data_IF_742815322716
#
_entry.id   IF_742815322716
#
_cell.length_a   1.000
_cell.length_b   1.000
_cell.length_c   1.000
_cell.angle_alpha   90.00
_cell.angle_beta   90.00
_cell.angle_gamma   90.00
#
_symmetry.space_group_name_H-M   'P 1'
#
loop_
_entity.id
_entity.type
_entity.pdbx_description
1 polymer ?
#
# COMPACT_ATOMS: atom_id res chain seq x y z
N UNK A 1 6.62 -14.57 -4.40
CA UNK A 1 7.12 -16.30 -4.37
C UNK A 1 6.94 -16.40 -2.98
N UNK A 2 7.17 -16.04 -1.95
CA UNK A 2 6.55 -16.42 -0.65
C UNK A 2 5.23 -15.88 -0.06
N UNK A 3 4.48 -14.57 -0.77
CA UNK A 3 3.52 -14.33 -0.49
C UNK A 3 1.98 -15.39 -1.03
N UNK A 4 2.38 -16.13 -2.13
CA UNK A 4 1.76 -16.23 -2.80
C UNK A 4 2.02 -18.36 -3.14
N UNK A 5 2.73 -18.79 -2.44
CA UNK A 5 3.38 -19.50 -2.16
C UNK A 5 3.66 -20.35 -3.80
N UNK A 6 4.32 -19.51 -4.87
CA UNK A 6 4.58 -19.64 -5.77
C UNK A 6 5.91 -20.28 -5.94
N UNK A 7 5.92 -21.62 -6.14
CA UNK A 7 7.45 -22.37 -6.19
C UNK A 7 7.99 -22.86 -4.99
N UNK A 8 7.15 -22.21 -3.87
CA UNK A 8 7.91 -22.45 -2.19
C UNK A 8 6.11 -22.48 -1.62
N UNK A 9 6.75 -23.16 -0.62
CA UNK A 9 5.48 -23.03 0.62
C UNK A 9 5.27 -21.70 1.33
N UNK A 10 3.82 -21.44 1.30
CA UNK A 10 3.43 -19.73 1.64
C UNK A 10 3.98 -20.08 2.94
N UNK A 11 4.84 -18.33 2.97
CA UNK A 11 4.96 -17.96 4.38
C UNK A 11 5.23 -16.61 4.02
N UNK A 12 4.09 -15.95 5.19
CA UNK A 12 3.82 -14.94 5.22
C UNK A 12 4.97 -13.85 6.29
N UNK A 13 5.91 -14.66 6.93
CA UNK A 13 6.91 -13.74 7.78
C UNK A 13 8.14 -13.71 7.14
N UNK A 14 8.35 -14.94 6.42
CA UNK A 14 9.55 -14.91 5.15
C UNK A 14 8.83 -13.19 4.40
N UNK A 15 7.97 -13.33 3.37
CA UNK A 15 7.51 -12.58 2.88
C UNK A 15 7.35 -11.53 3.70
N UNK A 16 6.70 -10.68 4.57
CA UNK A 16 7.48 -9.65 5.94
C UNK A 16 8.85 -9.45 5.70
N UNK A 17 9.73 -9.98 5.82
CA UNK A 17 11.07 -9.86 5.76
C UNK A 17 11.84 -9.39 4.80
N UNK A 18 11.30 -9.87 3.53
CA UNK A 18 11.57 -9.57 2.39
C UNK A 18 11.12 -8.24 1.94
N UNK A 19 9.84 -7.89 1.72
CA UNK A 19 8.85 -6.79 1.90
C UNK A 19 9.38 -5.50 2.98
N UNK A 20 9.74 -5.60 3.85
CA UNK A 20 10.58 -4.78 5.04
C UNK A 20 11.73 -4.61 4.41
N UNK A 21 12.78 -5.03 3.71
CA UNK A 21 14.48 -5.01 3.46
C UNK A 21 14.38 -4.37 2.31
N UNK A 22 12.71 -4.40 1.41
CA UNK A 22 12.49 -3.87 0.25
C UNK A 22 12.19 -2.68 0.42
N UNK A 23 11.59 -2.42 1.35
CA UNK A 23 10.96 -0.72 1.57
C UNK A 23 12.25 0.29 2.33
N UNK A 24 13.00 -0.45 2.75
CA UNK A 24 13.84 0.08 3.64
C UNK A 24 15.22 0.61 2.59
N UNK A 25 15.04 -0.36 1.47
CA UNK A 25 15.88 0.12 0.44
C UNK A 25 15.08 1.34 -0.54
N UNK A 26 14.09 1.75 -0.18
CA UNK A 26 13.18 3.23 -0.92
C UNK A 26 12.15 2.85 -2.19
N UNK A 27 11.78 1.12 -2.16
CA UNK A 27 11.07 0.54 -3.05
C UNK A 27 9.71 0.83 -2.52
N UNK A 28 9.43 1.42 -3.36
CA UNK A 28 7.82 2.12 -3.52
C UNK A 28 6.36 1.33 -3.75
N UNK A 29 6.77 -0.16 -4.09
CA UNK A 29 5.90 -1.26 -4.56
C UNK A 29 5.82 -1.83 -2.82
N UNK A 30 6.96 -2.14 -2.95
CA UNK A 30 7.08 -3.14 -1.25
C UNK A 30 6.61 -1.95 -0.12
N UNK A 31 6.48 -0.70 -0.54
CA UNK A 31 6.06 -0.24 0.78
C UNK A 31 4.54 -0.46 0.49
N UNK A 32 3.95 -0.37 -0.56
CA UNK A 32 2.75 -0.27 -0.80
C UNK A 32 1.87 -1.68 0.19
N UNK A 33 2.63 -2.95 -0.61
CA UNK A 33 2.52 -4.21 -0.38
C UNK A 33 2.97 -3.78 1.70
N UNK A 34 3.58 -3.86 2.16
CA UNK A 34 3.83 -3.53 3.52
C UNK A 34 2.93 -2.84 4.50
N UNK A 35 2.37 -1.56 3.66
CA UNK A 35 0.94 -1.47 4.82
C UNK A 35 -0.48 -1.96 4.55
N UNK A 36 -0.52 -2.72 3.27
CA UNK A 36 -1.64 -3.48 3.10
C UNK A 36 -1.16 -5.22 4.39
N UNK A 37 0.25 -5.53 4.27
CA UNK A 37 0.35 -6.29 5.59
C UNK A 37 0.07 -5.76 6.71
N UNK A 38 0.86 -4.39 6.78
CA UNK A 38 0.37 -4.15 8.39
C UNK A 38 -1.41 -3.55 8.98
N UNK A 39 -2.20 -3.28 7.82
CA UNK A 39 -3.60 -2.79 7.65
C UNK A 39 -4.49 -4.77 8.44
N UNK A 40 -3.94 -5.61 7.41
CA UNK A 40 -4.28 -7.09 7.47
C UNK A 40 -4.06 -7.23 9.19
N UNK A 41 -2.65 -7.12 9.73
CA UNK A 41 -2.39 -7.67 11.04
C UNK A 41 -3.16 -6.77 11.99
N UNK A 42 -3.77 -5.77 11.81
CA UNK A 42 -4.54 -4.63 12.70
C UNK A 42 -3.48 -4.11 13.50
N UNK A 43 -2.50 -3.72 12.73
CA UNK A 43 -1.58 -2.65 13.05
C UNK A 43 -1.53 -1.04 12.36
N UNK A 44 -2.68 -0.57 12.68
CA UNK A 44 -3.28 0.15 12.32
C UNK A 44 -2.65 1.75 12.58
N UNK A 45 -1.51 2.06 13.43
CA UNK A 45 -0.84 2.96 13.65
C UNK A 45 0.78 2.92 12.59
N UNK A 46 0.87 1.65 12.41
CA UNK A 46 1.91 1.77 11.38
C UNK A 46 1.66 1.41 10.24
N UNK A 47 0.64 1.25 9.76
CA UNK A 47 0.21 0.79 8.63
C UNK A 47 -0.35 2.57 7.92
N UNK A 48 -0.89 3.26 8.76
CA UNK A 48 -1.17 4.75 8.53
C UNK A 48 0.03 5.45 8.53
N UNK A 49 1.09 5.75 9.55
CA UNK A 49 2.46 6.34 9.05
C UNK A 49 3.14 5.61 7.82
N UNK A 50 2.97 4.35 7.42
CA UNK A 50 3.71 4.12 6.27
C UNK A 50 2.94 4.76 5.16
N UNK A 51 1.56 4.22 5.13
CA UNK A 51 0.86 4.92 4.18
C UNK A 51 1.25 6.53 3.97
N UNK A 52 0.54 7.03 4.72
CA UNK A 52 0.64 9.14 4.86
C UNK A 52 2.24 9.12 4.29
N UNK A 53 3.42 8.38 4.18
CA UNK A 53 4.84 8.60 3.27
C UNK A 53 4.61 8.28 2.10
N UNK A 54 3.61 7.33 1.91
CA UNK A 54 3.27 6.44 0.39
C UNK A 54 2.81 7.31 -0.59
N UNK A 55 2.03 8.31 0.41
CA UNK A 55 0.90 8.73 -0.13
C UNK A 55 1.51 10.21 -0.33
N UNK A 56 2.72 10.76 0.43
CA UNK A 56 3.29 11.85 -0.23
C UNK A 56 4.34 11.90 -1.94
N UNK A 57 4.25 10.71 -2.01
CA UNK A 57 5.28 10.41 -3.64
C UNK A 57 4.48 10.43 -4.73
N UNK A 58 4.72 11.61 -5.10
CA UNK A 58 4.04 12.52 -6.71
C UNK A 58 5.11 11.90 -7.61
N UNK A 59 6.25 12.44 -8.07
CA UNK A 59 6.91 11.88 -8.96
C UNK A 59 7.49 11.01 -9.36
N UNK A 60 6.34 9.91 -10.01
CA UNK A 60 6.67 8.42 -10.54
C UNK A 60 8.57 8.50 -10.96
N UNK A 61 8.47 9.19 -12.49
CA UNK A 61 9.80 9.20 -12.75
C UNK A 61 11.21 9.64 -12.36
N UNK A 62 10.81 10.30 -10.88
CA UNK A 62 12.06 10.16 -10.10
C UNK A 62 12.30 9.25 -9.62
N UNK A 63 11.50 8.77 -8.65
CA UNK A 63 11.75 7.83 -7.94
C UNK A 63 11.88 6.43 -8.82
N UNK A 64 11.47 6.95 -9.86
CA UNK A 64 11.91 5.20 -10.72
C UNK A 64 13.26 5.32 -11.18
N UNK A 65 13.92 6.64 -11.45
CA UNK A 65 15.33 6.78 -11.72
C UNK A 65 16.39 6.42 -10.44
N UNK A 66 15.83 6.98 -8.70
CA UNK A 66 16.05 6.83 -8.04
C UNK A 66 16.52 5.60 -7.50
N UNK A 67 15.47 4.58 -7.12
CA UNK A 67 15.51 3.26 -7.27
C UNK A 67 15.18 2.18 -8.03
N UNK A 68 15.33 2.46 -9.46
CA UNK A 68 15.87 1.63 -10.79
C UNK A 68 13.92 0.85 -10.46
N UNK A 69 13.13 1.06 -9.63
CA UNK A 69 11.95 0.22 -10.15
C UNK A 69 11.13 1.11 -11.53
N UNK A 70 10.47 0.36 -12.33
CA UNK A 70 9.53 0.55 -13.29
C UNK A 70 8.38 1.25 -12.72
N UNK A 71 8.26 1.77 -13.30
CA UNK A 71 7.49 3.42 -12.90
C UNK A 71 6.10 2.89 -12.62
N UNK A 72 5.56 1.62 -13.68
CA UNK A 72 4.32 0.81 -13.32
C UNK A 72 3.82 0.36 -11.94
N UNK A 73 5.11 -0.55 -11.42
CA UNK A 73 5.12 -0.34 -10.19
C UNK A 73 4.58 0.44 -9.11
N UNK A 74 5.67 1.61 -8.93
CA UNK A 74 5.64 1.93 -8.55
C UNK A 74 4.54 3.06 -8.10
N UNK A 75 3.77 3.42 -9.25
CA UNK A 75 2.52 4.19 -9.72
C UNK A 75 1.32 2.91 -8.58
N UNK A 76 1.27 1.42 -8.65
CA UNK A 76 0.89 0.26 -7.98
C UNK A 76 0.55 0.55 -6.59
N UNK A 77 2.34 0.98 -6.27
CA UNK A 77 2.36 1.24 -4.55
C UNK A 77 2.45 2.11 -4.02
N UNK A 78 2.07 3.17 -4.84
CA UNK A 78 1.27 4.55 -4.44
C UNK A 78 -0.38 4.46 -4.48
N UNK A 79 -0.65 3.61 -5.24
CA UNK A 79 -2.45 3.35 -5.33
C UNK A 79 -2.36 3.15 -4.13
N UNK A 80 -1.68 1.61 -3.91
CA UNK A 80 -1.95 1.16 -2.42
C UNK A 80 -2.14 1.43 -0.68
N UNK A 81 -0.64 2.19 -1.24
CA UNK A 81 -0.63 3.63 -0.27
C UNK A 81 -1.58 4.39 0.34
N UNK A 82 -2.18 4.85 -0.96
CA UNK A 82 -3.23 6.10 -1.04
C UNK A 82 -4.88 5.54 -0.63
N UNK A 83 -4.55 4.37 -0.69
CA UNK A 83 -6.14 3.26 -0.66
C UNK A 83 -6.44 2.58 0.89
N UNK A 84 -4.81 2.79 1.49
CA UNK A 84 -4.80 1.81 2.77
C UNK A 84 -5.13 3.37 3.34
N UNK A 85 -4.52 4.58 3.21
CA UNK A 85 -4.55 5.64 4.12
C UNK A 85 -5.78 6.09 4.04
N UNK A 86 -6.53 5.96 3.01
CA UNK A 86 -8.06 6.36 2.71
C UNK A 86 -8.71 6.06 3.81
N UNK A 87 -8.80 4.51 3.71
CA UNK A 87 -9.35 3.78 4.88
C UNK A 87 -8.91 3.80 6.47
N UNK A 88 -8.06 3.59 6.51
CA UNK A 88 -7.32 4.70 7.93
C UNK A 88 -8.06 6.14 8.34
N UNK A 89 -8.04 6.96 7.31
CA UNK A 89 -8.92 8.01 7.58
C UNK A 89 -10.67 7.85 7.53
N UNK A 90 -10.70 6.89 6.94
CA UNK A 90 -12.36 6.77 6.81
C UNK A 90 -12.97 5.89 7.74
N UNK A 91 -12.48 5.20 8.45
CA UNK A 91 -12.61 4.44 9.74
C UNK A 91 -11.98 5.09 11.00
N UNK A 92 -11.27 5.76 10.95
CA UNK A 92 -10.41 5.87 12.05
C UNK A 92 -9.82 5.27 12.59
N UNK A 93 -8.77 4.44 11.74
CA UNK A 93 -8.22 3.50 12.21
C UNK A 93 -6.49 3.87 12.62
N UNK A 94 -6.20 4.57 13.75
CA UNK A 94 -4.45 4.54 14.00
C UNK A 94 -4.54 6.29 13.54
N UNK A 95 -5.22 6.85 13.13
CA UNK A 95 -5.65 8.06 13.01
C UNK A 95 -6.81 8.80 12.80
N UNK A 96 -6.70 10.10 13.27
CA UNK A 96 -8.34 10.85 13.49
C UNK A 96 -9.10 10.83 12.28
N UNK A 97 -10.61 10.34 12.46
CA UNK A 97 -11.38 9.66 11.31
C UNK A 97 -11.73 11.39 10.52
N UNK A 98 -11.50 11.27 9.69
CA UNK A 98 -11.66 12.04 8.72
C UNK A 98 -12.31 12.37 7.60
N UNK A 99 -13.40 11.97 7.36
CA UNK A 99 -14.19 11.15 5.69
C UNK A 99 -13.95 12.00 4.39
N UNK A 100 -13.66 13.16 5.04
CA UNK A 100 -13.41 14.29 3.51
C UNK A 100 -11.76 14.32 2.77
N UNK A 101 -11.19 13.71 3.79
CA UNK A 101 -9.63 13.58 3.50
C UNK A 101 -9.72 12.00 3.00
N UNK A 102 -10.38 11.34 3.15
CA UNK A 102 -9.99 10.10 2.64
C UNK A 102 -10.69 9.70 1.35
N UNK A 103 -11.67 10.61 1.03
CA UNK A 103 -12.35 10.78 0.06
C UNK A 103 -11.32 10.89 -1.34
N UNK A 104 -10.40 12.01 -1.00
CA UNK A 104 -9.57 12.69 -1.99
C UNK A 104 -8.16 11.69 -2.06
N UNK A 105 -8.40 10.87 -1.16
CA UNK A 105 -6.90 9.53 -1.08
C UNK A 105 -7.50 8.68 -1.72
N UNK A 106 -8.86 8.39 -1.71
CA UNK A 106 -9.45 7.12 -2.86
C UNK A 106 -9.33 7.50 -4.67
N UNK A 107 -9.66 8.88 -4.88
CA UNK A 107 -9.80 9.19 -5.75
C UNK A 107 -8.39 9.73 -6.23
N UNK A 108 -7.46 9.74 -5.48
CA UNK A 108 -5.28 9.58 -6.00
C UNK A 108 -5.13 8.52 -6.21
N UNK A 109 -5.63 7.37 -5.27
CA UNK A 109 -5.40 5.77 -5.53
C UNK A 109 -6.04 5.50 -6.69
N UNK A 110 -7.03 5.74 -7.33
CA UNK A 110 -7.66 5.44 -8.81
C UNK A 110 -6.84 6.06 -9.76
N UNK A 111 -6.18 7.42 -9.84
CA UNK A 111 -5.72 8.46 -11.08
C UNK A 111 -4.02 7.53 -10.97
N UNK A 112 -3.67 6.98 -10.18
CA UNK A 112 -2.37 5.89 -10.20
C UNK A 112 -2.48 4.59 -10.61
N UNK A 113 -3.41 3.95 -10.21
CA UNK A 113 -3.93 2.53 -10.86
C UNK A 113 -5.26 2.10 -10.60
N UNK A 114 -6.17 2.48 -11.43
CA UNK A 114 -7.71 2.15 -11.83
C UNK A 114 -7.76 0.28 -11.16
N UNK A 115 -6.63 -0.23 -11.72
CA UNK A 115 -7.18 -2.02 -11.31
C UNK A 115 -6.88 -2.29 -9.80
N UNK A 116 -6.06 -1.74 -9.07
CA UNK A 116 -5.72 -2.01 -8.05
C UNK A 116 -6.78 -1.45 -7.22
N UNK A 117 -7.03 -0.05 -6.83
CA UNK A 117 -8.44 0.71 -6.25
C UNK A 117 -9.67 -0.41 -6.90
N UNK A 118 -9.78 -0.75 -7.72
CA UNK A 118 -10.91 -1.58 -8.08
C UNK A 118 -11.03 -3.05 -7.11
N UNK A 119 -9.35 -3.72 -7.22
CA UNK A 119 -9.49 -4.81 -6.98
C UNK A 119 -9.86 -4.34 -5.18
N UNK A 120 -9.42 -3.64 -4.73
CA UNK A 120 -8.68 -3.97 -3.07
C UNK A 120 -10.31 -3.47 -2.87
N UNK A 121 -10.57 -2.10 -3.25
CA UNK A 121 -12.41 -2.46 -3.09
C UNK A 121 -13.63 -3.19 -3.15
N UNK A 122 -13.10 -4.29 -4.18
CA UNK A 122 -13.96 -5.65 -3.98
C UNK A 122 -13.57 -6.80 -2.69
N UNK A 123 -11.98 -6.51 -2.71
CA UNK A 123 -12.02 -7.04 -1.65
C UNK A 123 -12.57 -6.71 -0.21
N UNK A 124 -12.45 -5.42 -0.07
CA UNK A 124 -12.88 -4.73 0.94
C UNK A 124 -14.54 -5.14 1.10
N UNK A 125 -15.03 -5.12 0.17
CA UNK A 125 -16.64 -5.59 -0.03
C UNK A 125 -17.08 -6.55 0.41
N UNK A 126 -16.07 -7.94 -0.15
CA UNK A 126 -15.89 -9.31 0.46
C UNK A 126 -15.82 -9.50 2.02
N UNK A 127 -15.62 -8.27 2.43
CA UNK A 127 -14.70 -8.66 3.49
C UNK A 127 -13.59 -9.46 4.28
N UNK A 128 -12.72 -9.86 3.46
CA UNK A 128 -11.64 -10.07 2.91
C UNK A 128 -10.73 -10.03 3.20
N UNK A 129 -10.58 -8.89 3.95
CA UNK A 129 -9.32 -7.80 4.08
C UNK A 129 -8.70 -7.68 5.99
#
# INVERSE_FOLDING_TARGET
MYEFGIGVKQDMDSAYVCLKKASDLGNVYAMGNLVGHYYRRKLYTKAADLASRVAQFHDVPLLSNETGCLPGYISKGIALGCFYYARCLHEGHGVKKEPADAQKYYSKSYQYDPDVCARLQNITQHGVI
#
